data_IF_330962305716
#
_entry.id   IF_330962305716
#
_cell.length_a   1.000
_cell.length_b   1.000
_cell.length_c   1.000
_cell.angle_alpha   90.00
_cell.angle_beta   90.00
_cell.angle_gamma   90.00
#
_symmetry.space_group_name_H-M   'P 1'
#
loop_
_entity.id
_entity.type
_entity.pdbx_description
1 polymer ?
#
# COMPACT_ATOMS: atom_id res chain seq x y z
N UNK A 1 66.35 16.72 -5.23
CA UNK A 1 64.80 16.27 -4.69
C UNK A 1 64.23 16.77 -3.31
N UNK A 2 64.12 18.01 -3.73
CA UNK A 2 63.02 18.09 -2.28
C UNK A 2 61.69 17.87 -2.30
N UNK A 3 61.08 17.88 -0.91
CA UNK A 3 59.84 18.02 -0.83
C UNK A 3 59.49 18.20 0.58
N UNK A 4 59.06 19.65 0.54
CA UNK A 4 58.48 19.92 2.44
C UNK A 4 56.85 19.51 2.63
N UNK A 5 56.66 19.61 4.13
CA UNK A 5 55.32 19.04 4.10
C UNK A 5 54.54 20.19 4.40
N UNK A 6 53.35 20.70 3.14
CA UNK A 6 52.33 21.92 3.76
C UNK A 6 50.95 20.99 3.96
N UNK A 7 50.42 21.50 5.22
CA UNK A 7 48.64 21.98 5.44
C UNK A 7 47.66 21.23 4.69
N UNK A 8 46.81 20.79 6.08
CA UNK A 8 45.41 20.95 6.00
C UNK A 8 44.69 20.82 5.04
N UNK A 9 43.89 19.78 5.08
CA UNK A 9 42.06 19.92 4.62
C UNK A 9 41.69 19.14 5.31
N UNK A 10 40.86 19.41 6.26
CA UNK A 10 39.63 18.70 6.76
C UNK A 10 38.60 18.35 5.92
N UNK A 11 38.57 17.32 5.52
CA UNK A 11 37.19 17.10 5.10
C UNK A 11 35.86 15.80 5.31
N UNK A 12 34.92 16.63 6.11
CA UNK A 12 33.89 15.70 6.97
C UNK A 12 33.20 15.33 5.10
N UNK A 13 32.99 14.23 5.69
CA UNK A 13 31.91 13.57 4.14
C UNK A 13 30.78 12.51 5.54
N UNK A 14 30.11 13.36 5.66
CA UNK A 14 28.48 12.30 6.18
C UNK A 14 28.37 11.10 5.98
N UNK A 15 27.76 10.30 6.57
CA UNK A 15 27.50 8.96 6.54
C UNK A 15 26.07 9.14 5.99
N UNK A 16 26.18 9.21 4.78
CA UNK A 16 24.78 8.85 4.34
C UNK A 16 23.99 7.35 4.33
N UNK A 17 23.30 7.02 5.27
CA UNK A 17 22.59 5.77 5.87
C UNK A 17 21.34 6.19 4.83
N UNK A 18 21.30 5.95 3.26
CA UNK A 18 20.51 5.56 2.57
C UNK A 18 19.51 4.38 2.77
N UNK A 19 18.68 4.92 3.91
CA UNK A 19 17.67 3.87 4.24
C UNK A 19 16.79 3.45 2.66
N UNK A 20 17.15 2.24 2.30
CA UNK A 20 17.11 1.77 0.71
C UNK A 20 15.48 1.03 1.66
N UNK A 21 14.32 1.70 1.20
CA UNK A 21 13.18 1.58 0.94
C UNK A 21 13.03 0.54 -0.14
N UNK A 22 13.45 -0.73 0.13
CA UNK A 22 12.64 -1.69 -1.28
C UNK A 22 11.72 -1.99 -1.96
N UNK A 23 11.49 -0.66 -2.67
CA UNK A 23 10.70 -0.65 -3.48
C UNK A 23 10.71 -1.73 -4.70
N UNK A 24 10.26 -2.95 -4.76
CA UNK A 24 10.38 -4.11 -5.95
C UNK A 24 9.62 -3.90 -6.72
N UNK A 25 10.14 -3.40 -7.72
CA UNK A 25 9.78 -2.94 -9.00
C UNK A 25 8.83 -5.02 -9.21
N UNK A 26 7.73 -4.82 -9.64
CA UNK A 26 7.20 -5.88 -10.14
C UNK A 26 7.48 -6.73 -11.35
N UNK A 27 8.51 -5.53 -12.11
CA UNK A 27 8.99 -6.22 -13.73
C UNK A 27 10.31 -7.66 -12.75
N UNK A 28 10.68 -7.54 -11.41
CA UNK A 28 11.46 -8.77 -10.96
C UNK A 28 10.73 -10.16 -10.17
N UNK A 29 9.69 -10.25 -10.08
CA UNK A 29 8.63 -11.34 -9.77
C UNK A 29 8.98 -12.72 -10.88
N UNK A 30 9.64 -13.74 -10.53
CA UNK A 30 9.28 -15.20 -11.52
C UNK A 30 8.20 -15.44 -10.97
N UNK A 31 7.53 -16.09 -12.24
CA UNK A 31 6.12 -17.04 -12.03
C UNK A 31 6.72 -18.39 -11.87
N UNK A 32 7.00 -19.28 -10.97
CA UNK A 32 7.01 -20.71 -11.23
C UNK A 32 6.10 -21.21 -11.25
N UNK A 33 5.56 -21.92 -12.66
CA UNK A 33 4.51 -22.64 -13.03
C UNK A 33 4.89 -24.54 -13.01
N UNK A 34 3.89 -25.26 -12.39
CA UNK A 34 4.04 -26.75 -11.97
C UNK A 34 2.88 -27.29 -12.75
N UNK A 35 3.00 -28.23 -13.89
CA UNK A 35 2.40 -28.94 -14.28
C UNK A 35 2.49 -30.41 -14.80
N UNK A 36 1.21 -31.57 -14.06
CA UNK A 36 1.47 -32.38 -14.45
C UNK A 36 0.91 -33.23 -15.23
N UNK A 37 1.53 -34.28 -15.95
CA UNK A 37 1.20 -35.03 -17.04
C UNK A 37 1.42 -36.49 -17.15
N UNK A 38 0.94 -37.24 -18.05
CA UNK A 38 1.05 -38.80 -18.10
C UNK A 38 -0.17 -39.52 -17.59
N UNK A 39 0.50 -40.82 -17.64
CA UNK A 39 -1.14 -41.90 -18.30
C UNK A 39 -0.34 -42.62 -16.83
N UNK A 40 -1.16 -42.98 -16.11
CA UNK A 40 -1.92 -43.83 -14.62
C UNK A 40 -2.70 -44.98 -14.40
N UNK A 41 -2.55 -46.14 -14.46
CA UNK A 41 -3.89 -46.93 -13.76
C UNK A 41 -3.49 -47.07 -12.41
N UNK A 42 -4.82 -46.83 -12.20
CA UNK A 42 -5.31 -46.71 -10.78
C UNK A 42 -5.32 -45.47 -9.58
N UNK A 43 -4.87 -45.43 -8.44
CA UNK A 43 -5.25 -44.48 -7.74
C UNK A 43 -4.26 -43.19 -8.38
N UNK A 44 -5.10 -42.07 -8.40
CA UNK A 44 -4.47 -40.62 -8.68
C UNK A 44 -3.17 -40.46 -8.22
N UNK A 45 -1.57 -40.10 -8.31
CA UNK A 45 -0.18 -40.16 -7.80
C UNK A 45 -0.08 -38.91 -7.87
N UNK A 46 -0.29 -38.38 -6.54
CA UNK A 46 0.05 -36.57 -5.79
C UNK A 46 1.64 -36.39 -5.70
N UNK A 47 1.46 -35.56 -6.18
CA UNK A 47 3.26 -34.64 -5.65
C UNK A 47 2.73 -33.53 -4.72
N UNK A 48 3.33 -33.51 -3.87
CA UNK A 48 3.35 -31.86 -2.86
C UNK A 48 4.60 -31.46 -3.11
N UNK A 49 4.41 -29.65 -3.68
CA UNK A 49 5.45 -28.78 -3.90
C UNK A 49 6.05 -27.87 -3.04
N UNK A 50 6.56 -27.98 -2.41
CA UNK A 50 7.21 -27.18 -2.31
C UNK A 50 8.99 -25.97 -2.85
N UNK A 51 8.26 -24.75 -2.35
CA UNK A 51 9.36 -23.88 -3.06
C UNK A 51 9.53 -22.87 -1.74
N UNK A 52 10.98 -22.76 -1.64
CA UNK A 52 11.82 -22.27 -0.85
C UNK A 52 11.39 -22.40 0.94
N UNK A 53 10.86 -23.84 1.05
CA UNK A 53 10.84 -23.93 2.20
C UNK A 53 9.35 -24.14 2.30
N UNK A 54 7.99 -23.35 1.60
CA UNK A 54 6.99 -23.20 1.24
C UNK A 54 5.98 -24.03 0.83
N UNK A 55 5.17 -24.79 1.15
CA UNK A 55 4.36 -25.73 0.60
C UNK A 55 3.51 -24.61 -0.52
N UNK A 56 3.45 -25.26 -1.98
CA UNK A 56 2.35 -24.08 -3.00
C UNK A 56 1.81 -24.86 -3.15
N UNK A 57 1.37 -26.45 -2.52
CA UNK A 57 0.15 -27.21 -3.11
C UNK A 57 0.63 -28.38 -3.71
N UNK A 58 -0.68 -29.38 -4.01
CA UNK A 58 -0.34 -30.34 -4.05
C UNK A 58 -1.18 -31.03 -5.68
N UNK A 59 -0.50 -31.29 -6.39
CA UNK A 59 -1.19 -31.75 -7.93
C UNK A 59 -1.14 -33.15 -7.98
N UNK A 60 -2.33 -33.56 -8.52
CA UNK A 60 -2.76 -34.70 -9.35
C UNK A 60 -2.04 -34.78 -10.70
N UNK A 61 -2.92 -35.41 -11.36
CA UNK A 61 -2.62 -36.19 -12.47
C UNK A 61 -3.55 -34.83 -13.40
N UNK A 62 -2.56 -34.27 -14.41
CA UNK A 62 -3.06 -33.19 -15.03
C UNK A 62 -4.12 -31.55 -14.09
N UNK A 63 -3.10 -31.47 -13.68
CA UNK A 63 -3.06 -30.12 -12.72
C UNK A 63 -1.98 -29.45 -12.58
N UNK A 64 -2.01 -28.44 -11.82
CA UNK A 64 -1.03 -27.33 -12.17
C UNK A 64 -1.02 -26.78 -10.61
N UNK A 65 0.43 -26.51 -10.36
CA UNK A 65 0.48 -24.84 -9.25
C UNK A 65 1.07 -23.93 -9.78
N UNK A 66 1.24 -22.95 -9.28
CA UNK A 66 2.09 -22.14 -9.50
C UNK A 66 2.15 -21.20 -7.89
N UNK A 67 4.07 -20.72 -8.02
CA UNK A 67 3.75 -19.89 -7.01
C UNK A 67 4.81 -18.40 -7.64
N UNK A 68 4.65 -17.62 -7.30
CA UNK A 68 5.46 -15.99 -7.30
C UNK A 68 6.47 -15.98 -6.29
N UNK A 69 7.69 -15.67 -6.58
CA UNK A 69 9.07 -15.85 -5.85
C UNK A 69 9.98 -13.69 -5.91
N UNK A 70 9.97 -13.13 -5.11
CA UNK A 70 11.09 -11.79 -5.72
C UNK A 70 12.56 -12.07 -5.02
N UNK A 71 12.93 -14.01 -5.40
CA UNK A 71 14.01 -13.86 -5.02
C UNK A 71 15.09 -13.90 -5.87
N UNK A 72 16.15 -12.98 -5.90
CA UNK A 72 16.92 -12.71 -6.83
C UNK A 72 18.33 -13.82 -6.90
N UNK A 73 18.15 -14.31 -5.57
CA UNK A 73 19.33 -16.00 -5.59
C UNK A 73 19.14 -17.39 -6.12
N UNK A 74 17.89 -17.38 -6.49
CA UNK A 74 17.13 -18.58 -7.11
C UNK A 74 15.94 -19.31 -6.27
N UNK A 75 15.56 -20.21 -6.84
CA UNK A 75 14.62 -21.02 -5.96
C UNK A 75 15.20 -22.89 -5.67
N UNK A 76 14.78 -22.96 -4.56
CA UNK A 76 15.09 -24.30 -3.55
C UNK A 76 13.61 -25.16 -4.07
N UNK A 77 13.49 -26.20 -5.15
CA UNK A 77 12.59 -26.55 -5.05
C UNK A 77 12.64 -28.08 -4.45
N UNK A 78 11.38 -28.80 -3.70
CA UNK A 78 11.52 -30.46 -3.66
C UNK A 78 10.10 -30.40 -4.00
N UNK A 79 10.18 -31.51 -4.47
CA UNK A 79 8.76 -32.53 -4.75
C UNK A 79 8.78 -33.79 -4.13
N UNK A 80 7.33 -33.83 -3.75
CA UNK A 80 7.65 -35.32 -2.52
C UNK A 80 6.44 -35.93 -3.00
N UNK A 81 6.68 -37.15 -3.68
CA UNK A 81 6.01 -38.24 -3.53
C UNK A 81 5.25 -39.29 -2.55
N UNK A 82 4.49 -39.77 -2.57
CA UNK A 82 4.13 -40.53 -0.88
C UNK A 82 4.69 -42.39 -1.44
N UNK A 83 5.73 -42.61 -0.80
CA UNK A 83 6.19 -44.28 -1.16
C UNK A 83 7.31 -44.21 -1.82
N UNK A 84 7.91 -43.07 -2.92
CA UNK A 84 8.82 -43.05 -3.56
C UNK A 84 10.18 -42.08 -3.09
N UNK A 85 11.03 -41.85 -3.93
CA UNK A 85 12.28 -40.50 -3.60
C UNK A 85 11.89 -39.58 -4.22
N UNK A 86 11.80 -38.11 -3.27
CA UNK A 86 11.56 -37.10 -3.77
C UNK A 86 12.56 -36.33 -4.63
N UNK A 87 12.47 -35.63 -5.06
CA UNK A 87 13.37 -35.01 -6.20
C UNK A 87 13.66 -33.62 -5.53
N UNK A 88 14.69 -32.91 -5.22
CA UNK A 88 15.24 -31.47 -5.04
C UNK A 88 15.92 -30.98 -6.15
N UNK A 89 15.93 -30.20 -6.39
CA UNK A 89 17.13 -29.02 -7.29
C UNK A 89 16.88 -27.17 -6.81
N UNK A 90 17.63 -26.91 -7.24
CA UNK A 90 17.84 -25.31 -7.34
C UNK A 90 17.71 -24.61 -8.53
N UNK A 91 17.42 -23.85 -8.53
CA UNK A 91 17.00 -23.18 -9.84
C UNK A 91 18.19 -21.78 -9.82
N UNK A 92 18.83 -21.94 -11.12
CA UNK A 92 19.11 -20.11 -11.28
C UNK A 92 18.44 -19.21 -11.02
N UNK A 93 19.42 -17.82 -10.33
CA UNK A 93 18.48 -16.84 -10.81
C UNK A 93 18.19 -16.38 -12.03
N UNK A 94 17.23 -16.07 -12.35
CA UNK A 94 16.88 -15.65 -13.88
C UNK A 94 15.56 -14.17 -13.08
N UNK A 95 15.51 -12.57 -13.89
CA UNK A 95 14.75 -11.94 -13.31
C UNK A 95 14.01 -11.86 -14.29
N UNK A 96 12.27 -11.97 -14.00
CA UNK A 96 11.25 -11.39 -14.71
C UNK A 96 10.31 -12.70 -15.87
N UNK A 97 10.91 -13.62 -15.30
CA UNK A 97 10.73 -14.78 -16.00
C UNK A 97 10.05 -15.34 -15.88
N UNK A 98 8.89 -16.12 -16.60
CA UNK A 98 7.81 -17.47 -16.16
C UNK A 98 9.26 -18.44 -16.53
N UNK A 99 8.52 -19.57 -15.57
CA UNK A 99 9.13 -20.83 -15.39
C UNK A 99 8.61 -21.65 -14.90
N UNK A 100 8.59 -22.93 -16.30
CA UNK A 100 7.67 -24.26 -16.29
C UNK A 100 8.45 -25.66 -16.19
N UNK A 101 8.17 -26.02 -14.87
CA UNK A 101 8.38 -27.30 -14.59
C UNK A 101 7.50 -28.19 -14.72
N UNK A 102 7.49 -29.14 -15.65
CA UNK A 102 6.73 -30.01 -16.11
C UNK A 102 7.09 -31.57 -15.04
N UNK A 103 6.26 -31.80 -14.91
CA UNK A 103 6.19 -32.88 -14.01
C UNK A 103 5.52 -34.63 -14.15
N UNK A 104 6.48 -35.18 -15.08
CA UNK A 104 5.45 -36.59 -15.64
C UNK A 104 5.78 -37.60 -14.77
N UNK A 105 4.12 -37.88 -14.55
CA UNK A 105 3.86 -39.26 -13.80
C UNK A 105 3.57 -40.52 -14.47
N UNK A 106 4.27 -41.65 -14.23
CA UNK A 106 3.65 -42.61 -14.30
C UNK A 106 3.40 -43.58 -12.77
N UNK A 107 3.15 -44.64 -13.05
CA UNK A 107 2.90 -45.72 -11.78
C UNK A 107 4.33 -46.24 -10.83
N UNK A 108 5.13 -46.41 -11.26
CA UNK A 108 6.36 -46.35 -10.04
C UNK A 108 7.40 -45.28 -10.74
N UNK A 109 7.60 -44.46 -11.28
CA UNK A 109 8.58 -43.61 -12.31
C UNK A 109 7.60 -42.46 -12.23
N UNK A 110 8.42 -41.55 -11.98
CA UNK A 110 8.14 -40.03 -12.24
C UNK A 110 9.56 -39.51 -12.15
N UNK A 111 9.51 -38.50 -13.15
CA UNK A 111 10.69 -36.86 -13.33
C UNK A 111 9.84 -35.52 -13.50
N UNK A 112 10.72 -34.67 -13.35
CA UNK A 112 10.45 -33.56 -13.52
C UNK A 112 11.33 -32.80 -14.50
N UNK A 113 11.18 -31.71 -15.08
CA UNK A 113 11.91 -31.01 -15.62
C UNK A 113 11.62 -29.45 -15.87
N UNK A 114 12.32 -28.80 -16.36
CA UNK A 114 12.41 -27.34 -16.52
C UNK A 114 11.87 -26.90 -18.06
N UNK A 115 11.06 -26.61 -18.43
CA UNK A 115 10.40 -26.72 -19.53
C UNK A 115 11.08 -24.90 -20.32
N UNK A 116 11.51 -24.61 -21.45
CA UNK A 116 10.99 -23.62 -22.16
C UNK A 116 9.80 -23.21 -23.01
N UNK A 117 9.45 -22.18 -23.03
CA UNK A 117 8.39 -21.54 -23.37
C UNK A 117 7.76 -22.36 -24.64
N UNK A 118 8.93 -22.76 -25.75
CA UNK A 118 8.32 -23.26 -27.22
C UNK A 118 8.49 -24.84 -27.13
N UNK A 119 9.09 -25.58 -25.92
CA UNK A 119 8.52 -26.98 -25.66
C UNK A 119 7.12 -26.98 -24.69
N UNK A 120 6.44 -25.94 -24.15
CA UNK A 120 4.98 -26.16 -23.58
C UNK A 120 3.50 -26.01 -24.26
N UNK A 121 2.91 -26.69 -24.48
CA UNK A 121 1.84 -26.58 -24.76
C UNK A 121 0.77 -25.20 -24.88
N UNK A 122 -0.14 -25.26 -26.12
CA UNK A 122 -0.70 -23.35 -26.36
C UNK A 122 -1.35 -23.39 -25.12
N UNK A 123 -2.76 -24.64 -24.86
CA UNK A 123 -3.32 -24.44 -23.78
C UNK A 123 -2.78 -24.36 -22.36
N UNK A 124 -1.60 -24.56 -21.83
CA UNK A 124 -0.65 -24.35 -20.81
C UNK A 124 0.33 -22.85 -20.83
N UNK A 125 0.50 -22.43 -22.00
CA UNK A 125 0.99 -21.27 -21.95
C UNK A 125 -0.57 -20.34 -21.85
N UNK A 126 -1.45 -20.22 -22.47
CA UNK A 126 -2.35 -19.65 -22.06
C UNK A 126 -2.99 -19.44 -20.64
N UNK A 127 -3.07 -20.79 -20.09
CA UNK A 127 -3.48 -20.96 -18.62
C UNK A 127 -2.32 -20.04 -17.66
N UNK A 128 -1.35 -20.42 -18.23
CA UNK A 128 -0.38 -19.88 -17.45
C UNK A 128 -0.13 -17.97 -17.78
N UNK A 129 -0.16 -17.68 -18.90
CA UNK A 129 -0.53 -16.11 -18.92
C UNK A 129 -1.77 -15.83 -18.31
N UNK A 130 -2.77 -16.39 -18.30
CA UNK A 130 -4.05 -15.66 -17.56
C UNK A 130 -3.85 -15.60 -16.12
N UNK A 131 -3.09 -16.88 -15.07
CA UNK A 131 -2.47 -16.33 -13.84
C UNK A 131 -1.34 -15.46 -13.49
N UNK A 132 -0.51 -15.39 -14.58
CA UNK A 132 0.16 -13.77 -14.65
C UNK A 132 -0.37 -12.59 -14.96
N UNK A 133 -1.78 -12.92 -15.82
CA UNK A 133 -2.02 -11.81 -16.21
C UNK A 133 -2.84 -11.11 -14.52
N UNK A 134 -4.02 -11.93 -14.36
CA UNK A 134 -4.25 -11.89 -12.69
C UNK A 134 -4.09 -11.17 -11.95
N UNK A 135 -2.39 -12.15 -11.71
CA UNK A 135 -1.86 -11.91 -10.29
C UNK A 135 -1.06 -10.44 -10.79
N UNK A 136 -0.41 -10.36 -12.18
CA UNK A 136 0.42 -8.62 -12.27
C UNK A 136 -0.91 -7.62 -12.92
N UNK A 137 -2.31 -8.28 -12.53
CA UNK A 137 -3.24 -7.13 -12.22
C UNK A 137 -3.57 -6.86 -10.92
N UNK A 138 -3.65 -7.27 -10.28
CA UNK A 138 -3.60 -7.33 -8.95
C UNK A 138 -2.57 -6.86 -8.22
N UNK A 139 -1.24 -6.51 -8.41
CA UNK A 139 -0.27 -6.45 -8.70
C UNK A 139 0.44 -5.22 -9.32
N UNK A 140 -0.64 -4.92 -10.67
CA UNK A 140 0.13 -3.38 -11.11
C UNK A 140 -0.21 -2.20 -10.10
N UNK A 141 0.19 -1.12 -9.41
CA UNK A 141 -0.62 -0.42 -8.91
C UNK A 141 -2.04 0.34 -9.70
N UNK A 142 -3.09 -0.63 -9.24
CA UNK A 142 -4.44 0.73 -9.88
C UNK A 142 -3.59 1.94 -9.28
N UNK A 143 -3.13 2.99 -10.25
CA UNK A 143 -2.64 4.21 -10.07
C UNK A 143 -3.56 4.57 -8.92
N UNK A 144 -3.22 4.05 -7.63
CA UNK A 144 -3.70 4.60 -6.71
C UNK A 144 -3.55 6.15 -6.55
N UNK A 145 -5.32 6.49 -6.98
CA UNK A 145 -6.17 8.08 -7.55
C UNK A 145 -5.16 8.99 -6.56
N UNK A 146 -4.11 9.17 -6.76
CA UNK A 146 -3.05 10.42 -5.82
C UNK A 146 -3.51 11.31 -6.22
N UNK A 147 -4.57 12.33 -5.63
CA UNK A 147 -5.17 13.56 -6.25
C UNK A 147 -6.12 13.95 -5.58
N UNK A 148 -6.78 15.22 -5.82
CA UNK A 148 -7.93 15.61 -5.46
C UNK A 148 -9.09 14.77 -6.67
N UNK A 149 -9.82 13.65 -5.62
CA UNK A 149 -11.43 13.16 -6.26
C UNK A 149 -11.86 14.18 -6.41
N UNK A 150 -12.24 14.59 -5.62
CA UNK A 150 -13.81 15.80 -5.90
C UNK A 150 -13.20 17.17 -4.71
N UNK A 151 -13.27 18.28 -5.41
CA UNK A 151 -13.02 19.45 -4.71
C UNK A 151 -14.82 20.39 -5.32
N UNK A 152 -15.49 21.54 -3.95
CA UNK A 152 -16.28 21.73 -4.13
C UNK A 152 -16.33 23.19 -3.60
N UNK A 153 -17.05 24.31 -3.51
CA UNK A 153 -17.22 25.56 -3.08
C UNK A 153 -15.51 26.49 -2.66
N UNK A 154 -15.24 27.55 -2.02
CA UNK A 154 -14.46 28.11 -2.60
C UNK A 154 -14.00 28.19 -1.12
N UNK A 155 -12.72 28.42 -0.57
CA UNK A 155 -11.87 28.61 0.44
C UNK A 155 -11.58 29.63 1.24
N UNK A 156 -11.68 29.96 2.27
CA UNK A 156 -11.86 31.22 2.91
C UNK A 156 -10.91 32.37 2.75
N UNK A 157 -10.70 33.52 2.89
CA UNK A 157 -10.19 34.43 2.39
C UNK A 157 -8.80 34.46 3.92
N UNK A 158 -8.04 34.51 3.12
CA UNK A 158 -6.91 34.13 4.55
C UNK A 158 -6.52 35.01 5.28
N UNK A 159 -6.18 34.87 6.61
CA UNK A 159 -6.63 35.47 7.98
C UNK A 159 -7.53 34.85 8.42
N UNK A 160 -8.35 33.92 8.19
CA UNK A 160 -9.31 34.15 8.70
C UNK A 160 -9.52 32.54 9.92
N UNK A 161 -9.99 32.63 10.66
CA UNK A 161 -9.78 32.00 12.04
C UNK A 161 -10.69 30.62 11.49
N UNK A 162 -9.57 29.74 11.94
CA UNK A 162 -10.28 28.07 11.83
C UNK A 162 -9.94 27.38 12.65
N UNK A 163 -11.12 26.68 13.31
CA UNK A 163 -10.57 25.45 14.26
C UNK A 163 -10.97 24.26 13.17
N UNK A 164 -10.03 23.27 13.83
CA UNK A 164 -9.94 21.84 13.28
C UNK A 164 -10.47 21.49 14.23
N UNK A 165 -11.41 20.14 13.57
CA UNK A 165 -11.82 18.93 14.62
C UNK A 165 -11.88 17.71 13.63
N UNK A 166 -11.73 16.28 14.01
CA UNK A 166 -11.15 15.16 13.20
C UNK A 166 -12.63 14.42 14.16
N UNK A 167 -13.44 13.76 12.52
CA UNK A 167 -14.21 13.10 12.53
C UNK A 167 -13.81 11.72 12.76
N UNK A 168 -12.49 11.30 12.83
CA UNK A 168 -11.74 9.68 13.09
C UNK A 168 -11.41 9.38 11.65
N UNK A 169 -10.41 8.31 11.89
CA UNK A 169 -9.60 7.50 11.51
C UNK A 169 -10.35 6.17 11.20
N UNK A 170 -9.92 5.48 9.85
CA UNK A 170 -10.30 4.12 10.18
C UNK A 170 -8.88 3.43 9.90
N UNK A 171 -8.94 2.32 9.67
CA UNK A 171 -7.89 1.09 10.08
C UNK A 171 -6.68 1.52 8.67
N UNK A 172 -7.10 1.35 7.66
CA UNK A 172 -6.57 1.68 6.17
C UNK A 172 -5.78 3.02 5.95
N UNK A 173 -6.32 3.20 6.63
CA UNK A 173 -5.60 5.40 6.67
C UNK A 173 -4.39 5.29 7.39
N UNK A 174 -3.84 4.19 7.48
CA UNK A 174 -2.22 3.98 9.16
C UNK A 174 -1.89 4.90 9.52
N UNK A 175 -3.14 6.09 10.14
CA UNK A 175 -3.03 7.31 10.54
C UNK A 175 -3.47 7.20 12.09
N UNK A 176 -3.45 7.64 12.96
CA UNK A 176 -4.44 7.85 14.42
C UNK A 176 -5.29 8.93 13.88
N UNK A 177 -6.62 9.23 14.78
CA UNK A 177 -7.23 10.70 14.65
C UNK A 177 -6.65 11.79 15.00
N UNK A 178 -5.67 11.57 16.08
CA UNK A 178 -5.28 12.81 16.92
C UNK A 178 -3.97 13.14 15.60
N UNK A 179 -2.88 12.48 14.99
CA UNK A 179 -2.31 12.82 13.90
C UNK A 179 -2.98 13.58 12.78
N UNK A 180 -4.27 12.69 12.17
CA UNK A 180 -4.89 13.38 11.42
C UNK A 180 -5.45 14.72 11.12
N UNK A 181 -5.76 15.27 12.56
CA UNK A 181 -6.14 16.23 13.03
C UNK A 181 -4.72 17.43 13.38
N UNK A 182 -3.65 17.18 13.56
CA UNK A 182 -1.99 17.98 13.90
C UNK A 182 -2.03 18.09 12.30
N UNK A 183 -1.97 17.43 11.46
CA UNK A 183 -1.46 17.12 10.38
C UNK A 183 -2.38 18.48 8.93
N UNK A 184 -3.79 18.16 9.86
CA UNK A 184 -4.66 19.06 9.03
C UNK A 184 -4.55 20.55 9.07
N UNK A 185 -4.17 20.91 10.62
CA UNK A 185 -4.07 21.94 11.38
C UNK A 185 -2.60 22.33 10.29
N UNK A 186 -1.62 21.76 10.59
CA UNK A 186 -0.29 22.05 9.73
C UNK A 186 -0.68 22.44 8.69
N UNK A 187 -1.60 22.38 7.85
CA UNK A 187 -2.11 22.89 6.34
C UNK A 187 -2.54 23.64 6.35
N UNK A 188 -3.09 24.10 7.65
CA UNK A 188 -4.12 25.33 7.41
C UNK A 188 -3.38 26.41 7.96
N UNK A 189 -2.46 26.20 8.94
CA UNK A 189 -1.48 26.91 9.70
C UNK A 189 -0.50 28.06 8.67
N UNK A 190 -0.73 28.12 7.43
CA UNK A 190 0.12 28.86 6.51
C UNK A 190 -0.87 30.32 5.84
N UNK A 191 -1.87 29.81 5.93
CA UNK A 191 -3.34 30.51 5.47
C UNK A 191 -4.16 30.95 6.12
N UNK A 192 -3.91 30.26 7.28
CA UNK A 192 -5.22 30.60 8.30
C UNK A 192 -5.07 30.81 9.84
N UNK A 193 -5.36 31.41 10.54
CA UNK A 193 -5.48 31.24 11.94
C UNK A 193 -5.63 30.34 12.62
N UNK A 194 -5.54 29.35 12.79
CA UNK A 194 -5.98 28.05 13.43
C UNK A 194 -6.02 28.20 14.82
N UNK A 195 -7.15 28.02 15.40
CA UNK A 195 -7.25 27.89 16.70
C UNK A 195 -6.49 26.30 17.46
N UNK A 196 -5.87 26.66 18.48
CA UNK A 196 -5.79 25.25 19.08
C UNK A 196 -6.70 24.73 20.01
N UNK A 197 -6.24 23.05 20.44
CA UNK A 197 -6.92 22.47 20.81
C UNK A 197 -7.21 22.61 22.25
N UNK A 198 -5.92 23.12 22.31
CA UNK A 198 -5.85 23.12 24.03
C UNK A 198 -7.11 24.51 24.44
N UNK A 199 -7.15 25.11 23.73
CA UNK A 199 -8.41 26.13 23.87
C UNK A 199 -10.06 25.49 23.93
N UNK A 200 -9.66 24.26 23.19
CA UNK A 200 -10.99 23.77 23.08
C UNK A 200 -11.99 22.54 24.72
N UNK A 201 -10.15 21.93 25.01
CA UNK A 201 -10.51 21.24 25.99
C UNK A 201 -10.80 21.78 27.43
N UNK A 202 -10.36 23.32 27.64
CA UNK A 202 -11.23 23.79 28.36
C UNK A 202 -12.85 23.95 28.65
N UNK A 203 -13.16 24.30 27.25
CA UNK A 203 -14.70 24.50 26.97
C UNK A 203 -15.24 23.39 27.00
N UNK A 204 -14.59 22.23 26.50
CA UNK A 204 -15.17 21.00 26.49
C UNK A 204 -15.44 19.96 27.68
N UNK A 205 -14.58 20.34 28.72
CA UNK A 205 -14.51 19.93 29.65
C UNK A 205 -16.09 20.51 30.90
N UNK A 206 -16.11 21.76 30.47
CA UNK A 206 -17.13 22.21 31.09
C UNK A 206 -18.84 21.97 30.58
N UNK A 207 -18.89 21.18 29.42
CA UNK A 207 -19.83 20.71 28.67
C UNK A 207 -19.57 19.72 28.74
N UNK A 208 -19.58 18.02 29.67
CA UNK A 208 -20.04 16.88 29.13
C UNK A 208 -20.59 16.86 28.49
N UNK A 209 -20.14 16.00 27.19
CA UNK A 209 -20.94 15.96 25.86
C UNK A 209 -20.09 14.46 25.27
N UNK A 210 -20.71 13.67 25.12
CA UNK A 210 -20.33 12.53 25.25
C UNK A 210 -19.72 12.35 23.35
N UNK A 211 -18.97 11.78 23.85
CA UNK A 211 -17.98 11.26 22.93
C UNK A 211 -18.41 10.11 22.08
N UNK A 212 -18.92 10.25 20.82
CA UNK A 212 -19.47 9.35 19.64
C UNK A 212 -19.06 9.39 18.49
N UNK A 213 -17.69 9.63 18.00
CA UNK A 213 -17.12 9.43 17.22
C UNK A 213 -17.15 9.74 16.04
N UNK A 214 -18.58 10.73 16.12
CA UNK A 214 -18.98 11.04 14.51
C UNK A 214 -19.32 12.92 15.36
N UNK A 215 -18.58 13.70 14.79
CA UNK A 215 -18.84 15.05 14.57
C UNK A 215 -19.70 15.65 13.48
N UNK A 216 -20.92 15.93 13.98
CA UNK A 216 -21.92 16.42 12.96
C UNK A 216 -21.66 17.86 12.95
N UNK A 217 -22.19 18.34 11.59
CA UNK A 217 -22.52 19.98 11.40
C UNK A 217 -22.63 20.55 12.36
N UNK A 218 -23.88 20.31 13.09
CA UNK A 218 -24.51 21.31 14.26
C UNK A 218 -23.42 21.61 15.20
N UNK A 219 -22.75 20.38 15.46
CA UNK A 219 -21.60 20.23 16.86
C UNK A 219 -20.18 21.09 16.90
N UNK A 220 -19.89 21.17 14.87
CA UNK A 220 -18.51 21.54 14.77
C UNK A 220 -19.23 22.87 14.76
N UNK A 221 -20.12 23.69 14.28
CA UNK A 221 -20.77 24.86 14.09
C UNK A 221 -20.40 25.81 15.42
N UNK A 222 -21.01 24.98 16.57
CA UNK A 222 -21.18 25.25 18.40
C UNK A 222 -19.78 25.34 18.39
N UNK A 223 -19.02 24.48 18.40
CA UNK A 223 -17.87 24.76 18.62
C UNK A 223 -16.95 25.93 17.93
N UNK A 224 -17.03 25.76 16.73
CA UNK A 224 -16.33 27.12 16.35
C UNK A 224 -17.10 28.57 16.62
N UNK A 225 -18.20 28.61 17.21
CA UNK A 225 -18.77 29.87 17.87
C UNK A 225 -18.09 29.91 19.05
N UNK A 226 -17.76 29.14 20.54
CA UNK A 226 -17.53 28.77 21.12
C UNK A 226 -16.04 29.48 21.58
N UNK A 227 -15.37 29.04 20.64
CA UNK A 227 -14.14 29.28 20.64
C UNK A 227 -13.71 30.66 19.57
N UNK A 228 -14.72 30.88 19.09
CA UNK A 228 -14.20 31.92 18.17
C UNK A 228 -13.95 31.86 16.99
N UNK A 229 -14.22 31.04 16.43
CA UNK A 229 -13.63 30.65 15.47
C UNK A 229 -14.80 30.94 14.01
N UNK A 230 -14.45 31.81 13.10
CA UNK A 230 -15.13 32.04 11.86
C UNK A 230 -15.29 31.02 11.38
N UNK A 231 -14.79 30.07 11.12
CA UNK A 231 -15.09 28.73 10.18
C UNK A 231 -14.47 27.10 11.28
N UNK A 232 -15.14 25.89 10.34
CA UNK A 232 -14.44 24.61 11.45
C UNK A 232 -14.48 23.80 10.68
N UNK A 233 -13.39 23.29 10.53
CA UNK A 233 -13.05 22.26 9.17
C UNK A 233 -12.99 21.14 9.50
N UNK A 234 -13.59 20.53 9.48
CA UNK A 234 -13.77 19.07 9.98
C UNK A 234 -13.11 17.41 8.78
N UNK A 235 -11.86 17.21 9.50
CA UNK A 235 -11.00 15.92 8.80
C UNK A 235 -11.41 14.76 9.43
N UNK A 236 -11.44 13.86 8.34
CA UNK A 236 -11.77 12.42 8.27
C UNK A 236 -11.47 11.26 7.29
N UNK A 237 -10.80 10.51 8.13
CA UNK A 237 -10.21 9.23 7.14
C UNK A 237 -10.95 7.73 6.96
N UNK A 238 -11.49 7.62 6.05
CA UNK A 238 -11.91 6.24 5.91
C UNK A 238 -11.75 5.61 4.72
N UNK A 239 -12.18 3.86 4.61
CA UNK A 239 -11.61 3.11 3.62
C UNK A 239 -12.42 3.02 2.61
N UNK A 240 -12.04 2.80 1.30
CA UNK A 240 -12.64 2.96 0.17
C UNK A 240 -12.08 1.66 -0.87
N UNK A 241 -12.60 0.49 -1.02
CA UNK A 241 -11.62 -0.44 -1.81
C UNK A 241 -10.55 -1.11 -0.86
N UNK A 242 -10.46 -0.48 0.10
CA UNK A 242 -9.10 -1.23 1.03
C UNK A 242 -7.92 0.56 0.62
N UNK A 243 -8.12 1.42 0.00
CA UNK A 243 -7.90 2.66 -0.28
C UNK A 243 -7.92 3.74 1.39
N UNK A 244 -6.91 4.29 1.48
CA UNK A 244 -7.25 5.36 2.52
C UNK A 244 -7.86 6.88 1.82
N UNK A 245 -9.37 7.54 1.76
CA UNK A 245 -9.83 8.34 1.57
C UNK A 245 -9.84 9.19 2.30
N UNK A 246 -9.47 10.68 2.68
CA UNK A 246 -9.13 11.86 2.92
C UNK A 246 -10.54 12.44 2.79
N UNK A 247 -11.37 13.19 3.13
CA UNK A 247 -12.48 14.39 3.46
C UNK A 247 -11.91 15.61 4.76
N UNK A 248 -12.08 16.87 4.18
CA UNK A 248 -11.68 17.97 4.28
C UNK A 248 -13.26 18.65 3.82
N UNK A 249 -14.02 19.03 5.15
CA UNK A 249 -15.07 20.10 5.20
C UNK A 249 -14.89 21.28 5.77
N UNK A 250 -15.17 22.64 4.99
CA UNK A 250 -15.08 23.72 5.78
C UNK A 250 -16.85 23.93 5.90
N UNK A 251 -16.78 25.05 7.56
CA UNK A 251 -18.39 25.25 7.71
C UNK A 251 -17.87 26.98 7.92
N UNK A 252 -18.68 27.55 7.66
CA UNK A 252 -19.04 28.38 8.03
C UNK A 252 -19.85 29.20 9.31
N UNK A 253 -19.45 29.55 10.63
CA UNK A 253 -19.74 28.96 11.88
C UNK A 253 -21.39 30.34 11.77
N UNK A 254 -20.88 31.04 11.10
CA UNK A 254 -22.47 32.27 11.01
C UNK A 254 -23.77 31.56 10.44
N UNK A 255 -23.70 30.87 9.02
CA UNK A 255 -24.62 30.02 7.95
C UNK A 255 -24.75 28.77 8.09
N UNK A 256 -23.54 27.76 8.93
CA UNK A 256 -23.54 27.03 9.21
C UNK A 256 -23.58 26.20 7.79
N UNK A 257 -23.04 26.42 6.43
CA UNK A 257 -23.36 26.48 5.32
C UNK A 257 -21.85 25.75 4.72
N UNK A 258 -21.38 24.80 4.24
CA UNK A 258 -20.42 24.05 4.14
C UNK A 258 -19.84 24.91 3.14
N UNK A 259 -18.83 26.00 3.49
CA UNK A 259 -18.22 27.01 2.41
C UNK A 259 -17.06 26.18 1.42
N UNK A 260 -16.17 25.46 1.98
CA UNK A 260 -15.35 24.31 0.81
C UNK A 260 -15.57 22.89 1.29
N UNK A 261 -15.02 21.97 0.59
CA UNK A 261 -14.95 20.42 0.52
C UNK A 261 -14.14 20.21 -0.29
N UNK A 262 -13.29 18.77 0.06
CA UNK A 262 -12.29 18.11 -0.86
C UNK A 262 -12.42 16.75 0.08
N UNK A 263 -12.30 16.01 -1.15
CA UNK A 263 -12.06 14.35 -1.50
C UNK A 263 -10.82 14.45 -1.60
N UNK A 264 -9.97 13.41 -1.09
CA UNK A 264 -8.54 12.88 -1.86
C UNK A 264 -7.63 11.92 -1.74
N UNK A 265 -7.04 11.73 -1.76
CA UNK A 265 -6.08 10.17 -1.78
C UNK A 265 -4.69 10.64 -1.73
N UNK A 266 -3.90 10.13 -0.38
CA UNK A 266 -2.68 10.29 -0.49
C UNK A 266 -1.60 9.18 -0.62
N UNK A 267 -0.26 9.26 -1.34
CA UNK A 267 0.60 8.29 -1.19
C UNK A 267 0.91 7.85 0.27
N UNK A 268 1.09 8.79 0.73
CA UNK A 268 1.53 9.03 2.36
C UNK A 268 0.56 9.29 3.10
N UNK A 269 0.52 9.42 4.38
CA UNK A 269 -0.87 9.82 5.59
C UNK A 269 0.04 11.36 6.05
N UNK A 270 1.70 11.37 5.70
CA UNK A 270 2.71 12.67 5.97
C UNK A 270 2.67 13.14 5.36
N UNK A 271 2.00 13.37 3.85
CA UNK A 271 1.61 14.26 2.89
C UNK A 271 -0.08 15.37 2.80
N UNK A 272 -0.26 14.66 4.03
CA UNK A 272 -1.89 15.44 4.31
C UNK A 272 -1.65 16.63 4.58
N UNK A 273 -0.98 17.42 5.67
CA UNK A 273 -0.64 18.69 5.79
C UNK A 273 0.03 19.43 4.73
N UNK A 274 0.87 19.02 3.30
CA UNK A 274 1.25 20.17 2.44
C UNK A 274 -0.09 19.66 1.52
N UNK A 275 -1.07 18.92 1.55
CA UNK A 275 -2.11 19.03 0.65
C UNK A 275 -2.84 19.60 1.01
N UNK A 276 -3.43 19.55 2.06
CA UNK A 276 -4.33 20.09 2.68
C UNK A 276 -4.21 21.88 2.30
N UNK A 277 -2.81 22.26 2.84
CA UNK A 277 -2.34 23.48 2.29
C UNK A 277 -2.81 24.28 0.70
N UNK A 278 -2.34 23.10 -0.36
CA UNK A 278 -2.39 23.33 -2.32
C UNK A 278 -4.05 23.34 -2.06
N UNK A 279 -4.70 22.10 -1.43
CA UNK A 279 -6.17 22.27 -2.31
C UNK A 279 -7.04 23.55 -1.41
N UNK A 280 -6.97 24.12 0.03
CA UNK A 280 -7.60 25.22 0.41
C UNK A 280 -6.50 26.54 0.50
N UNK A 281 -5.97 26.77 -0.23
CA UNK A 281 -4.98 27.84 -0.73
C UNK A 281 -6.17 29.31 -1.14
N UNK A 282 -6.45 30.30 -0.08
CA UNK A 282 -7.39 31.12 -0.60
C UNK A 282 -6.65 31.42 -2.32
N UNK A 283 -7.59 32.30 -3.39
CA UNK A 283 -7.56 32.57 -4.42
C UNK A 283 -6.54 33.84 -4.66
#
# INVERSE_FOLDING_TARGET
MPIVPLKQIKLLISFLVIGFSFITDVSSQNLLFFYSQGNVSGTTPYVQIDVDGKNIGTIGLNEYASSFSESEQGHRISLKRRGLKGIEFTTEPRGGAIRFFEISLAEARWTTREKTEAEVSKGIMELCREIYNEETSKSRPEEKVTGVISQSGIAPPSGTSILVLTNGAEDCCQISADLLGELTSMGFQKNYRVIERENLDRILDEQKMQMSGLVNSDFAVEAGQLTGAQQVAISQCYCSNEDAVYSIKIIDCSTAEVSSSAIFSLRSPLELGEKTGEIFSPE
#
